data_IF_993427171926
#
_entry.id   IF_993427171926
#
_cell.length_a   1.000
_cell.length_b   1.000
_cell.length_c   1.000
_cell.angle_alpha   90.00
_cell.angle_beta   90.00
_cell.angle_gamma   90.00
#
_symmetry.space_group_name_H-M   'P 1'
#
loop_
_entity.id
_entity.type
_entity.pdbx_description
1 polymer ?
#
# COMPACT_ATOMS: atom_id res chain seq x y z
N UNK A 1 -30.71 15.91 -27.24
CA UNK A 1 -30.35 15.86 -26.00
C UNK A 1 -29.05 15.07 -26.28
N UNK A 2 -28.13 15.67 -26.29
CA UNK A 2 -26.57 14.78 -25.91
C UNK A 2 -27.35 13.40 -24.72
N UNK A 3 -26.95 12.39 -24.83
CA UNK A 3 -27.32 11.58 -23.74
C UNK A 3 -26.84 11.87 -22.67
N UNK A 4 -26.40 11.93 -21.40
CA UNK A 4 -25.91 12.61 -20.51
C UNK A 4 -25.26 11.38 -19.49
N UNK A 5 -24.29 10.54 -20.60
CA UNK A 5 -24.02 9.45 -19.88
C UNK A 5 -22.01 9.46 -19.63
N UNK A 6 -21.28 8.92 -19.14
CA UNK A 6 -20.28 8.60 -19.06
C UNK A 6 -19.92 7.18 -19.10
N UNK A 7 -18.83 7.27 -19.27
CA UNK A 7 -17.96 5.75 -19.70
C UNK A 7 -16.79 5.12 -19.11
N UNK A 8 -16.88 3.94 -18.39
CA UNK A 8 -15.85 3.42 -17.48
C UNK A 8 -15.13 2.30 -18.34
N UNK A 9 -13.92 2.48 -18.94
CA UNK A 9 -12.88 1.57 -19.07
C UNK A 9 -11.97 1.00 -17.68
N UNK A 10 -12.44 -0.44 -17.40
CA UNK A 10 -11.94 -1.40 -16.66
C UNK A 10 -10.96 -2.45 -17.32
N UNK A 11 -9.89 -2.31 -16.51
CA UNK A 11 -8.89 -3.31 -17.16
C UNK A 11 -8.55 -4.01 -15.49
N UNK A 12 -8.56 -5.76 -15.54
CA UNK A 12 -8.30 -6.68 -14.76
C UNK A 12 -6.89 -7.15 -14.89
N UNK A 13 -6.24 -6.91 -13.80
CA UNK A 13 -4.76 -7.22 -13.32
C UNK A 13 -4.32 -8.25 -12.63
N UNK A 14 -3.13 -9.29 -12.46
CA UNK A 14 -2.95 -10.04 -11.39
C UNK A 14 -2.14 -9.83 -11.10
N UNK A 15 -1.58 -10.40 -10.01
CA UNK A 15 -0.24 -10.51 -9.09
C UNK A 15 0.98 -9.70 -9.38
N UNK A 16 1.47 -10.53 -10.58
CA UNK A 16 2.16 -9.91 -11.36
C UNK A 16 2.74 -8.48 -12.05
N UNK A 17 1.52 -7.23 -11.81
CA UNK A 17 0.76 -5.84 -12.45
C UNK A 17 0.60 -6.71 -13.97
N UNK A 18 0.22 -7.66 -14.36
CA UNK A 18 0.17 -7.61 -15.90
C UNK A 18 -1.35 -7.71 -15.91
N UNK A 19 -2.08 -7.17 -17.10
CA UNK A 19 -3.34 -8.17 -17.34
C UNK A 19 -3.55 -9.44 -17.26
N UNK A 20 -4.30 -9.60 -16.74
CA UNK A 20 -4.78 -11.37 -16.32
C UNK A 20 -5.25 -11.74 -16.98
N UNK A 21 -4.13 -12.69 -17.87
CA UNK A 21 -4.14 -13.46 -18.68
C UNK A 21 -4.53 -14.54 -18.77
N UNK A 22 -4.96 -15.36 -17.78
CA UNK A 22 -5.75 -16.71 -17.57
C UNK A 22 -6.92 -16.18 -18.08
N UNK A 23 -7.33 -17.53 -18.26
CA UNK A 23 -8.95 -17.64 -19.25
C UNK A 23 -10.00 -17.98 -18.23
N UNK A 24 -10.31 -16.52 -17.68
CA UNK A 24 -11.30 -16.41 -16.30
C UNK A 24 -12.51 -15.92 -16.99
N UNK A 25 -13.88 -16.35 -15.94
CA UNK A 25 -15.04 -14.97 -15.99
C UNK A 25 -14.63 -14.68 -14.48
N UNK A 26 -15.10 -13.25 -14.98
CA UNK A 26 -15.08 -12.17 -14.08
C UNK A 26 -16.31 -12.02 -13.35
N UNK A 27 -17.00 -11.72 -12.58
CA UNK A 27 -18.23 -10.87 -11.67
C UNK A 27 -17.74 -9.90 -11.98
N UNK A 28 -18.44 -8.98 -12.75
CA UNK A 28 -17.95 -7.10 -12.63
C UNK A 28 -19.72 -6.63 -11.89
N UNK A 29 -19.44 -6.03 -10.96
CA UNK A 29 -20.68 -5.23 -10.28
C UNK A 29 -20.43 -3.74 -10.10
N UNK A 30 -20.87 -3.29 -11.18
CA UNK A 30 -21.09 -2.16 -10.79
C UNK A 30 -22.42 -0.42 -10.86
N UNK A 31 -21.94 0.37 -9.23
CA UNK A 31 -22.78 0.28 -8.64
C UNK A 31 -22.76 1.97 -8.49
N UNK A 32 -23.84 2.87 -8.89
CA UNK A 32 -23.84 4.19 -8.93
C UNK A 32 -23.44 5.18 -7.60
N UNK A 33 -23.64 6.08 -7.05
CA UNK A 33 -23.92 7.23 -6.04
C UNK A 33 -25.26 6.64 -5.40
N UNK A 34 -26.23 6.38 -6.15
CA UNK A 34 -27.30 6.28 -5.68
C UNK A 34 -27.52 4.90 -5.11
N UNK A 35 -26.72 4.14 -5.36
CA UNK A 35 -27.03 2.97 -4.76
C UNK A 35 -27.82 2.20 -5.84
N UNK A 36 -27.66 2.36 -7.00
CA UNK A 36 -28.64 1.63 -8.02
C UNK A 36 -27.60 0.91 -8.73
N UNK A 37 -27.84 -0.51 -9.01
CA UNK A 37 -27.07 -1.70 -9.60
C UNK A 37 -26.93 -1.23 -10.97
N UNK A 38 -25.75 -0.59 -11.73
CA UNK A 38 -25.43 -0.62 -13.57
C UNK A 38 -25.46 -1.50 -14.04
N UNK A 39 -24.53 -2.21 -13.35
CA UNK A 39 -23.67 -3.46 -14.28
C UNK A 39 -23.70 -4.98 -12.79
N UNK A 40 -23.96 -6.69 -13.03
CA UNK A 40 -23.92 -7.46 -12.84
C UNK A 40 -23.98 -8.61 -13.39
N UNK A 41 -22.88 -8.42 -14.05
CA UNK A 41 -22.52 -9.55 -15.17
C UNK A 41 -21.43 -10.46 -15.03
N UNK A 42 -21.08 -11.32 -16.18
CA UNK A 42 -19.99 -11.86 -16.31
C UNK A 42 -19.34 -11.94 -17.45
N UNK A 43 -17.92 -11.59 -17.36
CA UNK A 43 -17.33 -11.42 -18.34
C UNK A 43 -15.56 -11.99 -18.33
N UNK A 44 -15.65 -12.32 -20.06
CA UNK A 44 -14.25 -13.45 -20.30
C UNK A 44 -13.74 -12.64 -20.54
N UNK A 45 -13.53 -11.22 -20.97
CA UNK A 45 -11.90 -10.18 -21.03
C UNK A 45 -11.37 -9.44 -19.81
N UNK A 46 -10.30 -9.41 -19.58
CA UNK A 46 -10.09 -8.47 -18.76
C UNK A 46 -9.13 -6.79 -19.16
N UNK A 47 -10.01 -6.33 -20.21
CA UNK A 47 -10.22 -5.02 -21.06
C UNK A 47 -11.62 -4.71 -21.28
N UNK A 48 -12.11 -4.03 -20.99
CA UNK A 48 -13.67 -3.52 -20.94
C UNK A 48 -13.99 -2.35 -21.00
N UNK A 49 -14.68 -1.78 -21.50
CA UNK A 49 -14.95 -0.35 -21.91
C UNK A 49 -17.22 -0.73 -21.96
N UNK A 50 -17.19 0.52 -20.61
CA UNK A 50 -19.13 0.10 -20.33
C UNK A 50 -18.96 1.81 -20.39
N UNK A 51 -20.12 1.90 -21.44
CA UNK A 51 -20.73 2.96 -22.57
C UNK A 51 -22.17 2.93 -21.85
N UNK A 52 -22.74 4.37 -21.59
CA UNK A 52 -23.96 4.80 -21.11
C UNK A 52 -24.63 4.46 -19.69
N UNK A 53 -23.41 4.62 -18.81
CA UNK A 53 -23.65 4.60 -17.15
C UNK A 53 -24.21 5.85 -17.30
N UNK A 54 -25.04 6.30 -16.37
CA UNK A 54 -25.54 7.40 -16.20
C UNK A 54 -24.60 8.40 -15.47
N UNK A 55 -24.83 9.62 -15.78
CA UNK A 55 -23.95 10.93 -15.04
C UNK A 55 -25.20 12.06 -14.96
N UNK A 56 -25.20 12.47 -13.15
CA UNK A 56 -26.09 13.12 -12.92
C UNK A 56 -25.29 14.85 -12.30
N UNK A 57 -24.22 14.71 -12.41
CA UNK A 57 -23.29 15.97 -12.06
C UNK A 57 -23.27 16.42 -10.60
N UNK A 58 -23.45 15.26 -9.86
CA UNK A 58 -23.31 15.28 -8.65
C UNK A 58 -22.60 14.37 -7.67
N UNK A 59 -22.46 14.07 -6.46
CA UNK A 59 -22.14 13.12 -5.71
C UNK A 59 -22.25 11.70 -6.35
N UNK A 60 -23.41 11.26 -7.24
CA UNK A 60 -24.03 10.45 -7.56
C UNK A 60 -23.26 9.39 -8.65
N UNK A 61 -22.39 10.22 -9.12
CA UNK A 61 -21.10 10.09 -10.27
C UNK A 61 -19.96 9.11 -9.39
N UNK A 62 -20.43 9.20 -8.30
CA UNK A 62 -19.22 8.47 -7.20
C UNK A 62 -19.51 7.05 -7.63
N UNK A 63 -19.11 6.03 -8.58
CA UNK A 63 -19.09 4.69 -8.07
C UNK A 63 -18.90 3.82 -7.64
N UNK A 64 -19.12 2.89 -7.12
CA UNK A 64 -18.43 1.37 -6.74
C UNK A 64 -17.95 0.76 -7.82
N UNK A 65 -16.87 0.08 -8.18
CA UNK A 65 -16.79 -1.23 -8.68
C UNK A 65 -16.04 -2.22 -8.29
N UNK A 66 -16.83 -3.50 -8.16
CA UNK A 66 -16.21 -4.52 -7.71
C UNK A 66 -15.92 -5.75 -8.93
N UNK A 67 -15.12 -6.33 -8.52
CA UNK A 67 -14.32 -7.58 -9.72
C UNK A 67 -14.10 -8.61 -8.96
N UNK A 68 -15.02 -10.08 -9.14
CA UNK A 68 -14.39 -11.25 -8.63
C UNK A 68 -14.59 -12.01 -9.38
N UNK A 69 -13.83 -13.09 -8.90
CA UNK A 69 -13.76 -14.26 -9.96
C UNK A 69 -13.07 -15.93 -9.04
N UNK A 70 -13.15 -16.87 -9.32
CA UNK A 70 -13.39 -18.42 -9.02
C UNK A 70 -11.64 -18.36 -8.34
N UNK A 71 -11.27 -18.71 -7.48
CA UNK A 71 -9.96 -19.08 -6.95
C UNK A 71 -9.15 -17.40 -6.85
N UNK A 72 -9.84 -16.34 -6.65
CA UNK A 72 -9.36 -15.22 -6.62
C UNK A 72 -9.83 -14.52 -5.07
N UNK A 73 -9.08 -13.50 -4.56
CA UNK A 73 -9.88 -12.34 -3.54
C UNK A 73 -10.58 -11.13 -4.79
N UNK A 74 -11.61 -11.24 -4.30
CA UNK A 74 -12.63 -10.25 -4.66
C UNK A 74 -11.62 -8.64 -4.45
N UNK A 75 -11.39 -7.68 -5.37
CA UNK A 75 -11.35 -6.55 -5.12
C UNK A 75 -12.53 -5.28 -6.00
N UNK A 76 -12.26 -4.29 -5.67
CA UNK A 76 -13.01 -3.13 -6.27
C UNK A 76 -12.43 -1.41 -5.83
N UNK A 77 -13.20 -0.92 -6.15
CA UNK A 77 -12.28 0.92 -5.34
C UNK A 77 -14.04 1.35 -5.79
N UNK A 78 -13.63 2.77 -4.76
CA UNK A 78 -14.81 3.64 -4.33
C UNK A 78 -14.07 4.92 -3.77
N UNK A 79 -14.20 5.52 -4.50
CA UNK A 79 -15.05 6.38 -5.35
C UNK A 79 -14.47 6.26 -7.15
N UNK A 80 -15.22 5.52 -7.58
CA UNK A 80 -14.41 5.69 -9.02
C UNK A 80 -15.30 7.15 -9.72
N UNK A 81 -15.30 8.13 -9.77
CA UNK A 81 -15.35 9.53 -10.42
C UNK A 81 -15.81 9.79 -11.47
N UNK A 82 -16.95 9.42 -12.22
CA UNK A 82 -17.06 9.24 -13.46
C UNK A 82 -17.52 10.84 -14.29
N UNK A 83 -17.00 10.73 -15.20
CA UNK A 83 -17.13 11.88 -16.12
C UNK A 83 -18.52 11.71 -17.53
N UNK A 84 -19.27 12.53 -18.33
CA UNK A 84 -19.56 12.50 -19.22
C UNK A 84 -18.59 13.10 -19.83
N UNK A 85 -17.57 13.96 -20.41
CA UNK A 85 -16.14 14.65 -20.27
C UNK A 85 -15.34 13.21 -21.25
N UNK A 86 -14.71 12.66 -20.69
CA UNK A 86 -14.02 11.86 -20.60
C UNK A 86 -14.40 10.34 -20.09
N UNK A 87 -13.61 9.56 -20.97
CA UNK A 87 -13.54 7.54 -19.97
C UNK A 87 -12.71 8.02 -19.02
N UNK A 88 -13.13 7.48 -17.88
CA UNK A 88 -12.09 7.41 -16.86
C UNK A 88 -11.77 5.62 -16.84
N UNK A 89 -10.57 5.62 -16.67
CA UNK A 89 -9.85 4.23 -16.52
C UNK A 89 -9.84 3.85 -15.74
N UNK A 90 -10.35 2.24 -14.54
CA UNK A 90 -9.81 1.92 -13.37
C UNK A 90 -9.13 0.69 -13.87
N UNK A 91 -8.22 0.49 -13.12
CA UNK A 91 -7.17 -0.65 -12.50
C UNK A 91 -7.39 -1.42 -11.63
N UNK A 92 -8.20 -2.80 -11.36
CA UNK A 92 -8.16 -3.76 -10.51
C UNK A 92 -7.26 -4.66 -10.72
N UNK A 93 -6.76 -5.07 -9.70
CA UNK A 93 -5.92 -6.23 -9.27
C UNK A 93 -6.45 -7.32 -8.36
N UNK A 94 -6.03 -8.56 -9.01
CA UNK A 94 -7.18 -9.69 -8.08
C UNK A 94 -5.99 -10.84 -7.96
N UNK A 95 -5.69 -11.71 -6.93
CA UNK A 95 -4.84 -11.94 -6.46
C UNK A 95 -5.57 -13.09 -5.87
N UNK A 96 -4.29 -14.50 -6.40
CA UNK A 96 -5.23 -15.71 -5.36
C UNK A 96 -5.87 -15.74 -4.10
N UNK A 97 -6.80 -16.42 -3.86
CA UNK A 97 -7.40 -16.69 -2.68
C UNK A 97 -6.21 -17.65 -1.42
N UNK A 98 -5.10 -18.14 -2.14
CA UNK A 98 -3.83 -18.01 -1.24
C UNK A 98 -2.94 -17.83 -1.84
N UNK A 99 -2.45 -16.47 -1.88
CA UNK A 99 -1.60 -15.98 -3.08
C UNK A 99 0.46 -16.72 -2.35
N UNK A 100 0.90 -16.83 -3.07
CA UNK A 100 2.15 -16.94 -3.46
C UNK A 100 3.49 -15.41 -3.37
N UNK A 101 4.59 -15.49 -2.99
CA UNK A 101 5.59 -14.58 -3.52
C UNK A 101 6.67 -14.43 -3.99
N UNK A 102 6.98 -13.84 -5.03
CA UNK A 102 8.29 -14.20 -5.98
C UNK A 102 8.95 -13.03 -5.69
N UNK A 103 9.99 -13.19 -5.00
CA UNK A 103 11.40 -12.46 -4.86
C UNK A 103 12.22 -12.51 -5.53
N UNK A 104 11.86 -12.91 -6.97
CA UNK A 104 13.20 -13.01 -7.49
C UNK A 104 14.05 -11.91 -8.31
N UNK A 105 13.56 -10.87 -7.83
CA UNK A 105 14.18 -9.25 -8.28
C UNK A 105 14.26 -8.68 -6.76
N UNK A 106 14.03 -9.18 -5.83
CA UNK A 106 14.59 -8.72 -4.39
C UNK A 106 15.87 -9.52 -3.66
N UNK A 107 16.79 -9.95 -4.57
CA UNK A 107 17.92 -10.15 -3.51
C UNK A 107 18.77 -8.96 -3.48
N UNK A 108 19.65 -10.07 -2.38
CA UNK A 108 20.24 -8.93 -2.01
C UNK A 108 20.90 -7.65 -2.72
N UNK A 109 21.68 -7.72 -3.74
CA UNK A 109 22.04 -6.70 -4.75
C UNK A 109 21.20 -5.92 -4.49
N UNK A 110 20.21 -6.36 -5.22
CA UNK A 110 18.99 -5.29 -5.80
C UNK A 110 17.94 -5.05 -4.57
N UNK A 111 17.90 -5.50 -3.53
CA UNK A 111 17.54 -5.11 -2.48
C UNK A 111 18.49 -4.07 -1.47
N UNK A 112 20.03 -4.14 -1.57
CA UNK A 112 20.52 -3.15 -0.89
C UNK A 112 20.82 -1.63 -1.62
N UNK A 113 20.85 -2.23 -2.89
CA UNK A 113 20.60 -0.91 -3.77
C UNK A 113 19.32 -0.13 -3.90
N UNK A 114 18.25 -0.31 -3.55
CA UNK A 114 16.89 0.27 -3.25
C UNK A 114 17.01 0.92 -1.80
N UNK A 115 17.83 0.04 -0.90
CA UNK A 115 17.32 0.25 0.74
C UNK A 115 18.82 -0.06 1.24
N UNK A 116 19.79 0.90 1.27
CA UNK A 116 20.97 0.70 1.65
C UNK A 116 20.94 0.26 3.06
N UNK A 117 19.82 1.66 3.93
CA UNK A 117 19.72 1.13 5.53
C UNK A 117 19.32 -0.22 5.81
N UNK A 118 19.42 -1.17 4.85
CA UNK A 118 19.38 -3.06 5.17
C UNK A 118 20.41 -3.27 5.54
N UNK A 119 21.43 -3.20 5.34
CA UNK A 119 23.24 -2.95 5.46
C UNK A 119 24.22 -2.02 6.26
N UNK A 120 23.25 -1.03 6.80
CA UNK A 120 23.95 -0.42 7.08
C UNK A 120 24.98 0.15 8.00
N UNK A 121 24.55 -1.59 9.13
CA UNK A 121 24.84 -1.69 10.23
C UNK A 121 26.68 -3.10 10.07
N UNK A 122 26.27 -3.40 9.04
CA UNK A 122 27.22 -4.59 9.03
C UNK A 122 28.30 -4.44 7.80
N UNK A 123 29.03 -5.59 7.63
CA UNK A 123 29.42 -6.11 6.44
C UNK A 123 28.33 -6.52 5.18
N UNK A 124 29.08 -6.07 4.01
CA UNK A 124 28.10 -6.67 3.04
C UNK A 124 27.75 -8.21 2.97
N UNK A 125 28.42 -8.61 3.16
CA UNK A 125 28.93 -10.33 3.23
C UNK A 125 27.51 -10.81 4.57
N UNK A 126 27.66 -9.76 6.02
CA UNK A 126 26.61 -10.27 6.72
C UNK A 126 25.55 -9.78 6.45
N UNK A 127 25.47 -8.34 5.81
CA UNK A 127 23.83 -8.21 5.57
C UNK A 127 22.95 -8.85 4.21
N UNK A 128 23.65 -10.17 3.53
CA UNK A 128 23.18 -10.60 2.49
C UNK A 128 22.89 -12.03 3.10
N UNK A 129 23.73 -12.35 4.41
CA UNK A 129 23.49 -13.63 5.33
C UNK A 129 22.20 -13.28 6.00
N UNK A 130 21.59 -11.75 6.92
CA UNK A 130 20.83 -11.66 7.48
C UNK A 130 19.73 -11.89 6.58
N UNK A 131 19.51 -11.21 5.45
CA UNK A 131 18.38 -10.76 4.20
C UNK A 131 18.18 -11.78 3.63
N UNK A 132 19.05 -13.17 3.42
CA UNK A 132 18.83 -14.46 3.20
C UNK A 132 17.69 -15.45 4.11
N UNK A 133 18.01 -15.17 5.16
CA UNK A 133 17.86 -15.93 6.36
C UNK A 133 16.36 -15.33 6.57
N UNK A 134 15.94 -14.08 6.28
CA UNK A 134 14.52 -13.26 6.45
C UNK A 134 14.12 -13.91 5.47
N UNK A 135 14.12 -14.07 4.17
CA UNK A 135 13.56 -14.18 2.74
C UNK A 135 13.53 -15.99 3.35
N UNK A 136 13.92 -16.75 3.62
CA UNK A 136 14.33 -18.79 3.70
C UNK A 136 12.58 -18.65 5.07
N UNK A 137 12.84 -18.00 5.93
CA UNK A 137 12.06 -17.92 7.19
C UNK A 137 10.72 -17.61 7.07
N UNK A 138 10.76 -15.89 6.62
CA UNK A 138 9.51 -15.47 7.17
C UNK A 138 9.10 -14.26 5.68
N UNK A 139 8.57 -15.05 4.86
CA UNK A 139 8.00 -14.27 3.49
C UNK A 139 7.48 -13.02 3.61
N UNK A 140 6.08 -13.00 4.25
CA UNK A 140 5.42 -12.23 4.94
C UNK A 140 5.81 -10.77 5.68
N UNK A 141 7.90 -11.03 6.45
CA UNK A 141 8.22 -9.90 6.99
C UNK A 141 8.72 -9.42 5.89
N UNK A 142 9.21 -10.08 5.11
CA UNK A 142 10.31 -9.77 3.92
C UNK A 142 9.34 -8.58 3.18
N UNK A 143 8.07 -9.38 2.54
CA UNK A 143 6.56 -8.88 2.20
C UNK A 143 6.62 -7.36 2.39
N UNK A 144 6.11 -7.37 3.53
CA UNK A 144 6.29 -6.30 4.80
C UNK A 144 7.48 -5.14 4.18
N UNK A 145 8.14 -5.71 4.67
CA UNK A 145 9.47 -4.57 4.68
C UNK A 145 9.60 -4.24 3.31
N UNK A 146 9.32 -4.51 2.39
CA UNK A 146 9.52 -4.22 0.63
C UNK A 146 8.48 -3.66 0.64
N UNK A 147 7.62 -3.75 1.11
CA UNK A 147 6.30 -2.88 0.60
C UNK A 147 6.32 -1.50 1.25
N UNK A 148 6.64 -1.27 2.83
CA UNK A 148 7.16 -0.26 3.29
C UNK A 148 8.59 0.40 2.83
N UNK A 149 9.03 -0.35 2.22
CA UNK A 149 10.40 0.21 1.42
C UNK A 149 10.16 1.11 0.08
N UNK A 150 9.06 0.42 -0.42
CA UNK A 150 8.49 1.21 -1.51
C UNK A 150 7.25 2.36 -1.46
N UNK A 151 6.28 2.02 -0.39
CA UNK A 151 6.16 3.20 0.26
C UNK A 151 6.64 4.23 0.83
N UNK A 152 7.38 4.49 1.18
CA UNK A 152 7.76 5.77 2.06
C UNK A 152 8.99 5.87 0.82
N UNK A 153 9.81 4.89 -0.18
CA UNK A 153 10.29 5.88 -1.88
C UNK A 153 9.38 6.65 -2.05
N UNK A 154 8.18 6.56 -2.22
CA UNK A 154 7.03 7.44 -2.68
C UNK A 154 6.87 9.05 -1.65
N UNK A 155 6.87 8.70 -0.97
CA UNK A 155 6.41 9.97 0.34
C UNK A 155 7.30 10.89 0.08
N UNK A 156 7.12 11.72 -0.38
CA UNK A 156 7.76 12.70 -1.09
C UNK A 156 7.71 14.45 0.34
N UNK A 157 8.83 14.25 0.88
CA UNK A 157 9.26 14.95 1.99
C UNK A 157 9.38 16.79 1.54
N UNK A 158 9.47 17.92 2.44
CA UNK A 158 10.50 18.99 1.99
C UNK A 158 11.70 18.77 1.39
N UNK A 159 12.54 17.50 2.09
CA UNK A 159 13.52 17.43 1.80
C UNK A 159 13.72 15.47 1.80
N UNK A 160 13.66 15.42 0.80
CA UNK A 160 13.92 13.85 0.28
C UNK A 160 12.80 13.22 0.88
N UNK A 161 12.64 11.66 1.45
CA UNK A 161 11.56 11.07 1.17
C UNK A 161 12.16 10.34 2.86
N UNK A 162 11.55 9.75 3.53
CA UNK A 162 11.49 8.89 4.94
C UNK A 162 12.70 8.12 4.35
N UNK A 163 13.16 7.34 3.70
CA UNK A 163 13.97 6.38 3.08
C UNK A 163 15.78 7.44 3.48
N UNK A 164 15.88 8.55 3.04
CA UNK A 164 16.85 9.32 3.19
C UNK A 164 17.51 9.44 4.68
N UNK A 165 16.56 9.48 5.34
CA UNK A 165 17.08 9.37 6.79
C UNK A 165 17.02 8.09 7.56
N UNK A 166 16.67 7.11 6.83
CA UNK A 166 16.83 5.83 7.58
C UNK A 166 18.66 5.12 7.50
N UNK A 167 18.88 5.36 8.62
CA UNK A 167 20.22 4.51 8.62
C UNK A 167 20.48 2.93 8.74
N UNK A 168 19.63 2.66 9.65
CA UNK A 168 19.82 0.95 9.79
C UNK A 168 18.49 0.28 10.24
N UNK A 169 18.43 -0.68 9.60
CA UNK A 169 17.00 -1.69 10.10
C UNK A 169 17.87 -2.21 11.41
N UNK A 170 16.63 -2.55 12.48
CA UNK A 170 16.80 -3.26 13.75
C UNK A 170 16.68 -4.74 13.81
N UNK A 171 17.68 -5.43 13.38
CA UNK A 171 17.55 -7.36 13.32
C UNK A 171 17.52 -7.75 14.42
N UNK A 172 17.65 -7.22 15.77
CA UNK A 172 17.60 -8.23 16.96
C UNK A 172 16.25 -7.91 17.14
N UNK A 173 15.82 -9.04 18.20
CA UNK A 173 14.70 -9.59 18.90
C UNK A 173 14.67 -8.26 20.03
N UNK A 174 13.37 -7.64 20.27
CA UNK A 174 11.97 -8.11 19.82
C UNK A 174 11.97 -7.20 18.50
N UNK A 175 13.24 -6.48 17.82
CA UNK A 175 12.60 -5.24 16.69
C UNK A 175 13.35 -5.74 15.73
N UNK A 176 13.33 -7.59 15.13
CA UNK A 176 13.49 -7.55 14.00
C UNK A 176 12.18 -7.37 12.60
N UNK A 177 12.51 -7.16 11.65
CA UNK A 177 10.95 -7.29 10.80
C UNK A 177 10.28 -8.06 11.04
N UNK A 178 9.13 -7.73 11.03
CA UNK A 178 8.02 -8.68 11.20
C UNK A 178 7.02 -8.36 9.79
N UNK A 179 5.35 -9.01 10.16
CA UNK A 179 5.00 -9.19 9.10
C UNK A 179 4.04 -7.71 9.04
N UNK A 180 3.91 -7.01 9.81
CA UNK A 180 2.94 -5.85 10.28
C UNK A 180 4.09 -4.50 10.01
N UNK A 181 5.00 -4.73 10.49
CA UNK A 181 6.21 -3.04 10.79
C UNK A 181 7.50 -3.87 10.52
N UNK A 182 8.60 -2.59 10.61
CA UNK A 182 9.66 -2.82 11.13
C UNK A 182 10.39 -1.80 12.34
N UNK A 183 11.23 -2.42 12.65
CA UNK A 183 11.93 -1.20 13.36
C UNK A 183 13.46 -0.89 12.51
N UNK A 184 13.96 0.66 12.83
CA UNK A 184 14.55 0.92 12.41
C UNK A 184 15.75 2.63 13.21
N UNK A 185 16.53 2.78 13.21
CA UNK A 185 17.70 3.84 13.72
C UNK A 185 17.30 5.26 12.44
N UNK A 186 16.61 6.27 12.45
CA UNK A 186 16.75 7.14 12.01
C UNK A 186 16.80 8.45 12.49
N UNK A 187 17.88 9.38 11.34
CA UNK A 187 17.86 10.55 11.69
C UNK A 187 17.13 11.52 12.50
N UNK A 188 17.41 12.10 13.50
CA UNK A 188 16.23 13.16 13.87
C UNK A 188 15.34 14.08 13.38
N UNK A 189 16.26 13.83 12.23
CA UNK A 189 15.55 15.58 11.15
C UNK A 189 14.52 14.95 10.86
N UNK A 190 14.11 13.51 10.32
CA UNK A 190 12.61 12.89 10.09
C UNK A 190 11.14 13.54 10.79
N UNK A 191 11.84 13.48 12.29
CA UNK A 191 10.61 13.79 12.90
C UNK A 191 10.00 15.45 12.52
N UNK A 192 10.69 16.25 11.93
CA UNK A 192 10.63 17.45 11.46
C UNK A 192 9.90 17.46 10.19
N UNK A 193 10.68 16.68 9.18
CA UNK A 193 10.36 16.59 8.11
C UNK A 193 8.79 16.35 8.04
N UNK A 194 8.32 15.33 8.41
CA UNK A 194 6.95 14.72 9.15
C UNK A 194 5.99 15.77 9.54
N UNK A 195 6.61 16.24 10.78
CA UNK A 195 5.44 17.68 11.03
C UNK A 195 5.69 18.61 9.90
N UNK A 196 5.98 18.94 9.02
CA UNK A 196 6.91 19.90 7.80
C UNK A 196 5.38 19.18 7.26
N UNK A 197 5.62 18.02 6.72
CA UNK A 197 4.66 17.37 5.87
C UNK A 197 2.85 16.93 6.46
N UNK A 198 2.84 17.10 7.86
CA UNK A 198 1.45 17.08 8.50
C UNK A 198 0.84 18.42 8.69
N UNK A 199 1.62 19.56 8.78
CA UNK A 199 0.95 20.69 8.72
C UNK A 199 0.68 21.42 7.06
N UNK A 200 1.35 20.84 6.02
CA UNK A 200 1.08 20.46 4.53
C UNK A 200 -0.39 19.44 4.32
N UNK A 201 -0.80 19.00 5.16
CA UNK A 201 -1.90 17.82 5.04
C UNK A 201 -1.52 16.89 4.05
N UNK A 202 -0.19 16.13 4.14
CA UNK A 202 0.00 15.17 3.99
C UNK A 202 -0.10 13.76 5.03
N UNK A 203 0.12 14.24 6.57
CA UNK A 203 0.11 13.33 7.24
C UNK A 203 -1.08 13.93 8.77
N UNK A 204 -1.36 12.42 9.63
CA UNK A 204 -2.06 13.38 10.81
C UNK A 204 -1.74 12.91 11.72
N UNK A 205 -1.38 13.53 12.54
CA UNK A 205 -1.05 13.34 13.91
C UNK A 205 -1.93 11.88 14.48
N UNK A 206 -0.78 11.05 14.92
CA UNK A 206 -1.67 10.15 15.63
C UNK A 206 -1.49 10.42 17.42
N UNK A 207 -2.44 10.56 18.55
CA UNK A 207 -2.58 10.76 19.49
C UNK A 207 -2.96 9.93 20.37
N UNK A 208 -2.14 9.89 21.35
CA UNK A 208 -1.90 8.47 21.91
C UNK A 208 -0.52 7.62 22.00
N UNK A 209 0.68 7.56 20.54
CA UNK A 209 1.08 6.20 19.94
C UNK A 209 1.51 5.21 20.91
N UNK A 210 1.79 5.47 22.54
CA UNK A 210 2.23 4.77 23.11
C UNK A 210 0.97 3.42 23.57
N UNK A 211 0.13 3.97 23.39
CA UNK A 211 -1.61 2.53 23.49
C UNK A 211 -1.43 1.52 22.61
N UNK A 212 -0.44 1.50 21.80
CA UNK A 212 -0.36 0.72 20.71
C UNK A 212 0.55 0.17 20.32
N UNK A 213 1.39 0.68 20.61
CA UNK A 213 3.04 1.33 20.31
C UNK A 213 4.01 1.46 22.05
N UNK A 214 4.16 0.73 22.33
CA UNK A 214 4.98 0.71 23.79
C UNK A 214 6.13 1.69 23.51
N UNK A 215 6.20 2.38 24.41
CA UNK A 215 7.02 3.33 24.30
C UNK A 215 7.28 4.45 23.06
N UNK A 216 6.21 4.53 22.44
CA UNK A 216 6.31 5.45 21.30
C UNK A 216 5.97 6.87 21.64
N UNK A 217 6.78 8.19 21.52
CA UNK A 217 6.51 9.64 21.93
C UNK A 217 5.90 10.32 20.97
N UNK A 218 5.86 9.79 20.03
CA UNK A 218 5.36 10.97 18.84
C UNK A 218 4.87 9.85 17.25
N UNK A 219 3.24 9.53 16.79
CA UNK A 219 3.28 9.16 15.65
C UNK A 219 2.06 10.05 15.00
N UNK A 220 2.52 9.57 13.30
CA UNK A 220 2.09 10.32 12.04
C UNK A 220 1.23 9.65 11.18
N UNK A 221 0.40 9.45 10.72
CA UNK A 221 -0.05 8.41 9.48
C UNK A 221 -0.46 9.39 8.23
N UNK A 222 -0.08 8.85 6.97
CA UNK A 222 0.00 9.40 5.77
C UNK A 222 -1.72 9.48 5.36
N UNK A 223 -1.95 10.20 5.20
CA UNK A 223 -3.53 10.72 4.72
C UNK A 223 -3.55 10.90 2.72
N UNK A 224 -2.44 9.96 2.23
CA UNK A 224 -2.74 10.56 0.52
C UNK A 224 -4.13 8.66 -0.12
N UNK A 225 -4.15 7.96 0.87
CA UNK A 225 -4.91 7.06 -0.09
C UNK A 225 -6.01 6.80 0.69
N UNK A 226 -7.38 6.02 0.88
CA UNK A 226 -8.51 5.28 1.87
C UNK A 226 -7.81 4.54 2.70
N UNK A 227 -7.21 3.53 2.33
CA UNK A 227 -6.27 2.23 3.02
C UNK A 227 -4.45 2.36 2.67
N UNK A 228 -4.30 1.47 3.34
CA UNK A 228 -2.66 0.94 3.40
C UNK A 228 -1.75 1.96 3.46
N UNK A 229 -2.08 3.23 4.30
CA UNK A 229 -1.27 4.64 4.24
C UNK A 229 -0.29 3.72 5.21
N UNK A 230 1.29 4.80 4.68
CA UNK A 230 1.99 4.52 6.04
C UNK A 230 2.19 4.83 7.54
N UNK A 231 2.27 4.22 8.27
CA UNK A 231 2.35 4.82 9.78
C UNK A 231 3.83 5.63 10.06
N UNK A 232 4.23 6.63 10.66
CA UNK A 232 5.63 6.69 11.19
C UNK A 232 5.84 6.72 12.54
N UNK A 233 6.25 5.64 13.22
CA UNK A 233 5.92 5.69 14.96
C UNK A 233 6.93 6.26 15.40
N UNK A 234 7.65 7.08 16.09
CA UNK A 234 9.15 7.13 17.12
C UNK A 234 8.94 7.07 18.13
N UNK A 235 10.19 6.48 18.69
CA UNK A 235 10.23 6.25 20.21
C UNK A 235 11.71 7.10 20.33
N UNK A 236 11.37 8.11 20.88
CA UNK A 236 12.61 9.62 20.55
C UNK A 236 13.41 9.48 22.00
N UNK A 237 12.74 8.66 22.81
CA UNK A 237 13.87 8.16 24.29
C UNK A 237 14.94 7.58 23.85
N UNK A 238 14.23 6.26 22.86
CA UNK A 238 15.90 5.23 22.19
C UNK A 238 16.69 5.75 20.98
N UNK A 239 17.51 6.55 22.04
CA UNK A 239 18.76 7.03 20.86
C UNK A 239 20.04 6.02 20.39
N UNK A 240 20.42 6.45 19.27
CA UNK A 240 21.88 5.88 18.80
C UNK A 240 22.51 6.85 17.98
N UNK A 241 24.03 7.23 18.53
CA UNK A 241 24.46 7.91 17.16
C UNK A 241 25.64 7.03 16.33
N UNK A 242 24.94 7.11 14.97
CA UNK A 242 25.67 6.43 14.19
C UNK A 242 26.33 7.04 13.17
N UNK A 243 27.60 7.38 12.84
CA UNK A 243 28.38 7.81 11.80
C UNK A 243 28.40 9.75 12.15
N UNK A 244 28.80 9.88 13.85
CA UNK A 244 28.68 10.80 14.13
C UNK A 244 27.08 11.90 13.71
N UNK A 245 25.98 11.01 13.66
CA UNK A 245 24.46 11.64 13.00
C UNK A 245 23.54 11.15 14.56
N UNK A 246 22.64 11.92 15.02
CA UNK A 246 22.12 11.65 16.16
C UNK A 246 20.84 11.09 15.32
N UNK A 247 20.19 10.19 15.93
CA UNK A 247 19.35 8.86 15.62
C UNK A 247 18.56 8.66 16.83
N UNK A 248 16.99 8.34 16.53
CA UNK A 248 16.54 7.60 17.66
C UNK A 248 15.69 6.69 16.80
N UNK A 249 14.65 5.48 17.42
CA UNK A 249 14.16 4.42 16.70
C UNK A 249 12.64 4.71 16.31
N UNK A 250 13.08 4.50 15.06
CA UNK A 250 11.22 4.21 14.71
C UNK A 250 10.93 3.20 14.21
N UNK A 251 9.42 3.09 14.22
CA UNK A 251 9.03 2.01 13.74
C UNK A 251 7.56 2.22 12.84
N UNK A 252 7.88 1.84 10.91
CA UNK A 252 7.25 2.04 10.29
C UNK A 252 6.18 0.76 10.21
N UNK A 253 5.25 1.14 10.18
CA UNK A 253 3.43 0.14 9.73
C UNK A 253 3.02 0.74 8.88
N UNK A 254 2.14 -0.09 8.59
CA UNK A 254 1.11 0.19 7.34
C UNK A 254 -0.37 -0.25 8.33
N UNK A 255 -1.24 0.74 8.21
CA UNK A 255 -2.11 0.91 8.82
C UNK A 255 -3.50 0.77 7.68
N UNK A 256 -4.77 -0.32 7.53
CA UNK A 256 -5.68 -0.93 7.12
C UNK A 256 -6.51 0.44 7.71
N UNK A 257 -6.08 1.21 8.79
CA UNK A 257 -7.96 1.55 9.26
C UNK A 257 -8.52 2.93 7.97
N UNK A 258 -9.60 2.76 7.81
CA UNK A 258 -10.59 3.32 6.50
C UNK A 258 -9.73 5.01 6.85
N UNK A 259 -10.25 5.60 6.19
CA UNK A 259 -10.42 6.56 5.31
C UNK A 259 -12.17 7.02 5.39
N UNK A 260 -12.99 7.43 6.45
CA UNK A 260 -14.40 7.45 6.08
C UNK A 260 -14.79 8.13 4.23
N UNK A 261 -13.86 8.40 3.57
CA UNK A 261 -13.84 9.05 2.60
C UNK A 261 -13.71 8.03 1.36
N UNK A 262 -12.70 7.05 0.87
CA UNK A 262 -12.10 6.22 0.25
C UNK A 262 -12.04 4.58 0.79
N UNK A 263 -12.14 4.15 -0.09
CA UNK A 263 -12.59 2.44 -0.04
C UNK A 263 -11.84 1.77 -1.42
N UNK A 264 -10.92 1.11 -0.83
CA UNK A 264 -10.98 -0.44 -1.74
C UNK A 264 -11.61 -1.81 -1.43
N UNK A 265 -12.40 -2.15 -1.86
CA UNK A 265 -12.99 -3.15 -1.65
C UNK A 265 -12.59 -4.48 -1.77
N UNK A 266 -11.93 -4.74 -0.89
CA UNK A 266 -11.37 -6.45 -1.21
C UNK A 266 -12.22 -7.03 -0.06
N UNK A 267 -12.76 -8.46 -0.29
CA UNK A 267 -14.29 -9.36 0.40
C UNK A 267 -14.20 -8.75 1.96
N UNK A 268 -15.74 -8.68 1.93
CA UNK A 268 -16.29 -8.13 3.67
C UNK A 268 -15.90 -8.36 5.00
N UNK A 269 -15.00 -7.64 5.18
CA UNK A 269 -14.41 -7.45 7.00
C UNK A 269 -14.76 -8.15 7.57
N UNK A 270 -14.12 -9.04 7.86
CA UNK A 270 -13.81 -10.17 9.01
C UNK A 270 -12.40 -9.62 9.71
N UNK A 271 -11.84 -8.79 9.33
CA UNK A 271 -10.53 -8.05 10.16
C UNK A 271 -10.64 -7.07 10.84
N UNK A 272 -11.99 -6.23 10.94
CA UNK A 272 -12.32 -5.35 11.98
C UNK A 272 -12.95 -6.09 13.06
N UNK A 273 -12.71 -7.17 13.21
CA UNK A 273 -13.21 -7.68 14.88
C UNK A 273 -11.87 -8.61 14.89
N UNK A 274 -10.99 -9.27 14.50
CA UNK A 274 -10.28 -9.98 14.43
C UNK A 274 -8.95 -9.10 14.55
N UNK A 275 -8.07 -8.98 15.86
CA UNK A 275 -6.66 -8.49 15.83
C UNK A 275 -5.20 -9.34 15.29
N UNK A 276 -5.51 -9.62 13.61
CA UNK A 276 -4.56 -9.83 13.02
C UNK A 276 -3.63 -9.12 12.32
N UNK A 277 -2.34 -9.36 12.52
CA UNK A 277 -1.26 -8.44 11.72
C UNK A 277 -1.76 -8.13 9.95
N UNK A 278 -1.32 -7.25 9.67
CA UNK A 278 -1.17 -6.91 8.71
C UNK A 278 -1.07 -7.65 7.63
N UNK A 279 -1.78 -8.16 6.16
CA UNK A 279 -1.73 -8.70 5.28
C UNK A 279 -0.53 -8.32 4.18
N UNK A 280 0.52 -8.58 3.91
CA UNK A 280 1.17 -7.89 2.63
C UNK A 280 0.77 -7.84 1.49
N UNK A 281 0.18 -9.17 1.59
CA UNK A 281 -0.59 -9.01 -0.17
C UNK A 281 -1.56 -8.25 -0.19
N UNK A 282 -2.13 -8.44 0.38
CA UNK A 282 -3.30 -7.21 0.29
C UNK A 282 -2.93 -5.45 0.36
N UNK A 283 -1.91 -5.00 0.90
CA UNK A 283 -1.18 -4.17 1.15
C UNK A 283 -0.78 -3.61 -0.27
N UNK A 284 -0.13 -4.68 -0.75
CA UNK A 284 -0.04 -4.45 -2.38
C UNK A 284 -0.54 -4.36 -3.19
N UNK A 285 -2.17 -5.06 -3.16
CA UNK A 285 -3.41 -4.33 -3.74
C UNK A 285 -3.82 -3.46 -3.69
N UNK A 286 -3.96 -3.12 -2.60
CA UNK A 286 -4.35 -2.19 -2.15
C UNK A 286 -3.94 -0.54 -2.61
N UNK A 287 -2.57 -0.37 -2.42
CA UNK A 287 -1.65 0.37 -3.08
C UNK A 287 -1.26 0.44 -4.48
N UNK A 288 -1.48 -0.43 -5.11
CA UNK A 288 -1.40 -0.54 -6.64
C UNK A 288 -2.13 -0.13 -6.87
N UNK A 289 -3.56 -0.06 -6.97
CA UNK A 289 -5.04 0.25 -7.24
C UNK A 289 -5.12 1.72 -7.24
N UNK A 290 -4.96 1.80 -6.03
CA UNK A 290 -4.96 3.72 -5.11
C UNK A 290 -3.63 4.24 -6.18
N UNK A 291 -2.72 3.80 -5.97
CA UNK A 291 -2.02 4.62 -7.15
C UNK A 291 -1.76 4.82 -8.41
N UNK A 292 -2.93 3.28 -8.65
CA UNK A 292 -3.38 3.89 -10.44
C UNK A 292 -4.18 4.77 -10.65
N UNK A 293 -4.82 4.39 -9.85
CA UNK A 293 -5.98 5.73 -9.46
C UNK A 293 -5.78 7.34 -9.42
N UNK A 294 -5.10 7.38 -8.54
CA UNK A 294 -4.53 8.82 -8.19
C UNK A 294 -3.52 9.21 -9.29
N UNK A 295 -3.05 8.59 -10.40
CA UNK A 295 -2.24 8.97 -11.13
C UNK A 295 -0.88 8.80 -10.57
N UNK A 296 -0.33 8.49 -9.52
CA UNK A 296 1.02 8.69 -9.11
C UNK A 296 2.14 7.47 -9.45
N UNK A 297 3.22 7.37 -9.14
CA UNK A 297 4.14 6.35 -9.38
C UNK A 297 4.07 5.39 -8.97
N UNK A 298 4.08 4.10 -10.20
CA UNK A 298 3.73 2.58 -9.72
C UNK A 298 4.18 2.35 -8.51
N UNK A 299 3.31 1.52 -7.59
CA UNK A 299 3.62 0.87 -6.58
C UNK A 299 4.34 -0.47 -6.69
N UNK A 300 5.37 -0.07 -6.94
CA UNK A 300 6.68 -1.49 -7.24
C UNK A 300 7.82 -2.02 -6.59
N UNK A 301 6.97 -2.35 -5.19
CA UNK A 301 7.78 -3.19 -4.41
C UNK A 301 8.72 -4.49 -5.40
N UNK A 302 10.37 -4.78 -4.44
CA UNK A 302 11.06 -5.64 -5.61
C UNK A 302 11.10 -7.24 -5.62
N UNK A 303 9.00 -7.23 -5.12
CA UNK A 303 8.55 -8.76 -5.49
C UNK A 303 7.29 -8.45 -5.93
N UNK A 304 6.64 -9.55 -6.70
CA UNK A 304 5.73 -9.99 -6.50
C UNK A 304 4.83 -10.86 -6.31
N UNK A 305 3.08 -10.92 -6.50
CA UNK A 305 2.55 -11.71 -6.23
C UNK A 305 2.26 -13.31 -6.97
N UNK A 306 1.91 -13.99 -6.90
CA UNK A 306 1.74 -15.13 -7.92
C UNK A 306 1.38 -16.31 -7.78
#
# INVERSE_FOLDING_TARGET
MADNTSSLRLRIFDGTRQLFSKQTSFLVSIVDGQQEQQIREFYTTNDMTFEGLPFYDNLFDNYTVLVSADGYQQAGYVPVKLSNQYEKTLDIMLIANDPGFSFVNARWPEALAAYPFLGGDVSDATGAARYDDLLDKTEKSLACLLNLGEAMSQIALSQGTPLDYIKEVRWDAPYAPAQDRFFGWCDVRLIDQVKVAAAAGKFAVENAPGLFHPGATSSWKQIQFGEANVQLTFHENDTKMIDGVSCVMIEPDIDYYRDPAAHVILEVVPNALTHSLTEPAQVYVLRWIAGQTAGIPEFAPLYTIT
#
